data_IF_175320592528
#
_entry.id   IF_175320592528
#
_cell.length_a   1.000
_cell.length_b   1.000
_cell.length_c   1.000
_cell.angle_alpha   90.00
_cell.angle_beta   90.00
_cell.angle_gamma   90.00
#
_symmetry.space_group_name_H-M   'P 1'
#
loop_
_entity.id
_entity.type
_entity.pdbx_description
1 polymer ?
#
# COMPACT_ATOMS: atom_id res chain seq x y z
N UNK A 1 17.44 10.92 -14.80
CA UNK A 1 17.43 9.57 -14.27
C UNK A 1 15.57 9.66 -13.74
N UNK A 2 14.46 8.95 -14.43
CA UNK A 2 13.11 9.09 -14.36
C UNK A 2 12.69 7.94 -12.76
N UNK A 3 12.14 9.25 -11.97
CA UNK A 3 11.81 8.62 -10.16
C UNK A 3 10.81 8.23 -11.23
N UNK A 4 10.69 6.83 -11.19
CA UNK A 4 8.85 6.15 -11.28
C UNK A 4 8.13 5.77 -10.02
N UNK A 5 6.88 5.72 -10.32
CA UNK A 5 6.03 5.28 -8.98
C UNK A 5 6.51 4.17 -8.58
N UNK A 6 6.80 2.61 -9.13
CA UNK A 6 7.17 1.76 -8.79
C UNK A 6 8.66 1.98 -7.82
N UNK A 7 8.65 2.47 -7.76
CA UNK A 7 10.13 3.32 -7.12
C UNK A 7 9.94 4.24 -5.70
N UNK A 8 8.65 4.30 -5.38
CA UNK A 8 7.68 5.38 -4.46
C UNK A 8 7.37 4.20 -3.74
N UNK A 9 6.84 3.12 -4.05
CA UNK A 9 6.21 1.84 -3.48
C UNK A 9 7.06 0.67 -3.38
N UNK A 10 8.26 0.73 -3.83
CA UNK A 10 9.60 -0.13 -3.39
C UNK A 10 9.54 -0.56 -2.11
N UNK A 11 9.67 0.99 -0.81
CA UNK A 11 9.54 -0.06 0.57
C UNK A 11 8.28 -0.30 1.36
N UNK A 12 7.27 -0.09 0.46
CA UNK A 12 6.24 -0.79 0.97
C UNK A 12 6.24 -1.96 0.80
N UNK A 13 6.12 -1.96 -0.74
CA UNK A 13 6.21 -3.53 -1.30
C UNK A 13 7.36 -4.13 -0.84
N UNK A 14 8.76 -3.68 -0.33
CA UNK A 14 9.87 -5.09 -0.11
C UNK A 14 9.08 -5.62 1.91
N UNK A 15 8.57 -4.60 2.13
CA UNK A 15 8.31 -5.26 3.54
C UNK A 15 6.60 -5.94 3.83
N UNK A 16 5.96 -5.54 2.69
CA UNK A 16 5.09 -6.31 1.69
C UNK A 16 5.62 -7.90 1.30
N UNK A 17 6.47 -7.83 0.72
CA UNK A 17 7.18 -9.47 0.96
C UNK A 17 7.83 -9.82 2.01
N UNK A 18 8.45 -9.33 2.70
CA UNK A 18 9.08 -10.33 4.09
C UNK A 18 7.91 -10.96 4.71
N UNK A 19 6.88 -10.15 4.64
CA UNK A 19 5.61 -10.48 5.31
C UNK A 19 4.44 -11.77 4.60
N UNK A 20 4.99 -11.87 3.30
CA UNK A 20 4.30 -12.63 2.87
C UNK A 20 2.98 -12.21 2.11
N UNK A 21 2.78 -11.08 1.74
CA UNK A 21 2.10 -10.11 1.25
C UNK A 21 1.94 -9.69 -0.26
N UNK A 22 3.47 -10.04 -0.79
CA UNK A 22 4.04 -9.44 -2.18
C UNK A 22 5.20 -10.70 -2.32
N UNK A 23 5.06 -10.71 -3.56
CA UNK A 23 6.51 -11.47 -3.87
C UNK A 23 7.65 -10.67 -3.29
N UNK A 24 9.05 -12.16 -3.55
CA UNK A 24 10.25 -11.53 -3.75
C UNK A 24 10.83 -10.43 -4.99
N UNK A 25 11.05 -9.75 -5.34
CA UNK A 25 11.93 -9.79 -6.78
C UNK A 25 13.35 -9.22 -6.24
N UNK A 26 14.44 -10.71 -6.42
CA UNK A 26 15.67 -10.14 -6.82
C UNK A 26 16.44 -11.19 -7.66
N UNK A 27 16.82 -10.27 -8.59
CA UNK A 27 17.15 -8.73 -8.73
C UNK A 27 15.98 -8.37 -9.44
N UNK A 28 15.68 -7.47 -8.81
CA UNK A 28 14.37 -6.36 -9.41
C UNK A 28 14.14 -6.54 -11.03
N UNK A 29 12.88 -6.96 -11.47
CA UNK A 29 12.44 -7.21 -12.54
C UNK A 29 12.18 -8.91 -13.05
N UNK A 30 12.84 -9.69 -12.35
CA UNK A 30 12.60 -10.94 -12.32
C UNK A 30 11.71 -11.86 -11.00
N UNK A 31 10.30 -11.52 -11.10
CA UNK A 31 9.98 -11.98 -10.35
C UNK A 31 10.17 -13.64 -9.86
N UNK A 32 10.35 -14.04 -8.44
CA UNK A 32 10.70 -15.40 -8.12
C UNK A 32 9.84 -16.00 -7.21
N UNK A 33 8.43 -16.17 -8.25
CA UNK A 33 7.04 -16.68 -7.68
C UNK A 33 7.72 -17.90 -7.20
N UNK A 34 8.35 -18.74 -7.40
CA UNK A 34 8.32 -20.39 -6.81
C UNK A 34 9.00 -20.11 -5.52
N UNK A 35 10.02 -19.74 -4.88
CA UNK A 35 11.03 -19.41 -4.02
C UNK A 35 10.08 -18.45 -3.18
N UNK A 36 8.94 -17.34 -3.23
CA UNK A 36 8.53 -16.31 -2.60
C UNK A 36 7.48 -18.00 -1.58
N UNK A 37 6.65 -18.65 -2.97
CA UNK A 37 5.81 -19.54 -2.42
C UNK A 37 6.62 -20.64 -1.04
N UNK A 38 7.35 -21.20 -1.51
CA UNK A 38 7.75 -21.93 -0.70
C UNK A 38 8.70 -21.25 0.52
N UNK A 39 8.96 -20.07 0.41
CA UNK A 39 9.29 -19.22 2.15
C UNK A 39 8.21 -18.78 2.68
N UNK A 40 6.94 -18.47 1.91
CA UNK A 40 5.70 -18.36 2.79
C UNK A 40 4.99 -19.26 3.09
N UNK A 41 4.66 -20.36 2.20
CA UNK A 41 4.96 -21.85 2.65
C UNK A 41 5.24 -22.39 4.00
N UNK A 42 6.70 -22.42 3.61
CA UNK A 42 7.73 -23.09 5.11
C UNK A 42 7.34 -21.88 6.13
N UNK A 43 7.60 -20.73 6.26
CA UNK A 43 7.67 -19.73 7.36
C UNK A 43 6.06 -20.20 8.02
N UNK A 44 5.35 -20.04 7.36
CA UNK A 44 3.81 -20.17 8.13
C UNK A 44 3.15 -21.26 8.95
N UNK A 45 4.03 -22.42 7.69
CA UNK A 45 3.48 -24.10 8.35
C UNK A 45 4.92 -23.94 9.48
N UNK A 46 5.79 -23.65 9.84
CA UNK A 46 6.04 -24.09 10.81
C UNK A 46 6.14 -22.52 12.18
N UNK A 47 5.61 -21.68 11.69
CA UNK A 47 4.67 -20.80 12.54
C UNK A 47 3.51 -21.16 13.43
N UNK A 48 2.52 -21.93 12.41
CA UNK A 48 1.67 -22.49 13.09
C UNK A 48 1.76 -24.14 13.64
N UNK A 49 2.58 -24.79 12.87
CA UNK A 49 2.76 -25.86 13.90
C UNK A 49 3.62 -26.16 15.54
N UNK A 50 5.05 -24.95 15.44
CA UNK A 50 5.11 -24.81 16.65
C UNK A 50 4.72 -23.79 17.72
N UNK A 51 3.52 -22.47 16.74
CA UNK A 51 3.28 -21.61 18.22
C UNK A 51 1.76 -21.57 17.95
N UNK A 52 0.42 -21.62 17.28
CA UNK A 52 -0.64 -21.61 17.42
C UNK A 52 -1.04 -22.89 16.94
N UNK A 53 -1.10 -23.78 16.99
CA UNK A 53 -1.39 -25.43 17.41
C UNK A 53 -1.20 -25.75 18.51
N UNK A 54 -0.34 -25.78 19.27
CA UNK A 54 -0.41 -25.72 20.53
C UNK A 54 -1.67 -24.81 21.81
N UNK A 55 -1.10 -23.71 21.31
CA UNK A 55 -1.90 -23.05 21.97
C UNK A 55 -3.60 -23.04 21.33
N UNK A 56 -3.87 -23.14 19.80
CA UNK A 56 -5.27 -23.15 19.84
C UNK A 56 -5.95 -24.83 20.40
N UNK A 57 -4.67 -26.03 20.39
CA UNK A 57 -5.03 -27.18 21.61
C UNK A 57 -5.70 -26.76 22.40
N UNK A 58 -4.96 -25.97 23.43
CA UNK A 58 -4.71 -25.66 24.69
C UNK A 58 -6.37 -24.76 24.97
N UNK A 59 -6.77 -24.14 24.16
CA UNK A 59 -7.93 -23.37 23.83
C UNK A 59 -9.16 -24.15 24.15
N UNK A 60 -8.95 -24.78 22.87
CA UNK A 60 -10.24 -26.06 22.63
C UNK A 60 -9.96 -26.98 23.49
N UNK A 61 -9.14 -27.69 24.44
CA UNK A 61 -9.69 -28.80 25.11
C UNK A 61 -9.51 -28.11 26.79
N UNK A 62 -8.75 -26.85 27.10
CA UNK A 62 -9.18 -26.57 28.31
C UNK A 62 -10.08 -25.48 28.87
N UNK A 63 -10.17 -24.78 27.74
CA UNK A 63 -11.45 -23.55 28.11
C UNK A 63 -12.46 -23.53 27.37
N UNK A 64 -12.60 -24.98 26.50
CA UNK A 64 -13.36 -25.13 25.39
C UNK A 64 -14.20 -24.05 25.07
N UNK A 65 -13.60 -22.83 24.75
CA UNK A 65 -13.54 -21.50 23.48
C UNK A 65 -12.63 -21.22 22.46
N UNK A 66 -13.12 -20.65 21.25
CA UNK A 66 -12.55 -20.34 20.64
C UNK A 66 -12.15 -18.28 20.98
N UNK A 67 -11.13 -18.47 20.93
CA UNK A 67 -10.97 -17.09 21.28
C UNK A 67 -10.85 -15.86 20.19
N UNK A 68 -10.54 -14.50 20.28
CA UNK A 68 -10.49 -13.88 19.12
C UNK A 68 -9.40 -13.89 18.60
N UNK A 69 -8.22 -14.40 19.05
CA UNK A 69 -6.56 -14.70 17.96
C UNK A 69 -6.95 -15.85 17.38
N UNK A 70 -7.69 -16.71 17.47
CA UNK A 70 -7.88 -17.77 16.48
C UNK A 70 -8.45 -17.49 15.10
N UNK A 71 -9.96 -16.50 15.11
CA UNK A 71 -9.99 -15.74 14.39
C UNK A 71 -9.16 -15.24 13.28
N UNK A 72 -8.69 -14.34 14.14
CA UNK A 72 -7.55 -13.28 13.84
C UNK A 72 -6.12 -14.52 12.86
N UNK A 73 -6.01 -15.12 12.88
CA UNK A 73 -4.99 -15.89 12.69
C UNK A 73 -5.75 -16.67 11.42
N UNK A 74 -7.16 -17.19 11.31
CA UNK A 74 -7.54 -17.68 10.09
C UNK A 74 -7.73 -16.68 9.16
N UNK A 75 -8.31 -15.57 9.31
CA UNK A 75 -8.39 -13.89 8.49
C UNK A 75 -7.17 -13.48 7.63
N UNK A 76 -5.95 -14.00 8.80
CA UNK A 76 -4.24 -13.97 8.35
C UNK A 76 -4.29 -14.87 6.89
N UNK A 77 -4.31 -16.20 7.08
CA UNK A 77 -4.20 -17.15 6.58
C UNK A 77 -4.71 -16.73 5.51
N UNK A 78 -6.12 -16.27 5.21
CA UNK A 78 -6.96 -16.43 4.17
C UNK A 78 -6.37 -14.87 3.05
N UNK A 79 -6.02 -13.85 4.35
CA UNK A 79 -5.50 -12.80 3.63
C UNK A 79 -4.01 -13.15 2.52
N UNK A 80 -2.80 -13.89 3.43
CA UNK A 80 -1.84 -14.75 2.52
C UNK A 80 -2.62 -14.91 1.06
N UNK A 81 -3.08 -16.04 1.57
CA UNK A 81 -3.59 -16.77 -0.23
C UNK A 81 -4.22 -16.10 -1.36
N UNK A 82 -4.91 -15.19 -0.74
CA UNK A 82 -5.87 -13.96 -1.74
C UNK A 82 -4.82 -13.35 -1.84
N UNK A 83 -3.17 -12.27 -1.38
CA UNK A 83 -2.07 -11.80 -1.82
C UNK A 83 -1.69 -12.54 -2.93
N UNK A 84 -1.40 -13.98 -2.81
CA UNK A 84 -0.67 -15.12 -3.51
C UNK A 84 -0.92 -15.04 -5.05
N UNK A 85 -2.45 -15.20 -4.29
CA UNK A 85 -3.43 -15.42 -5.96
C UNK A 85 -3.53 -14.18 -6.64
N UNK A 86 -3.31 -12.69 -6.13
CA UNK A 86 -3.85 -11.50 -6.71
C UNK A 86 -2.25 -11.16 -7.04
N UNK A 87 -1.65 -11.57 -7.04
CA UNK A 87 0.06 -10.86 -7.04
C UNK A 87 -0.15 -10.75 -8.60
N UNK A 88 -0.46 -11.68 -9.61
CA UNK A 88 -0.43 -11.42 -10.92
C UNK A 88 -1.23 -10.03 -11.30
N UNK A 89 -2.09 -9.83 -10.71
CA UNK A 89 -2.96 -8.64 -11.18
C UNK A 89 -2.56 -7.60 -10.80
N UNK A 90 -2.11 -7.59 -9.75
CA UNK A 90 -1.91 -6.56 -8.72
C UNK A 90 -0.18 -5.94 -9.60
N UNK A 91 0.77 -6.79 -10.08
CA UNK A 91 1.52 -6.27 -10.93
C UNK A 91 1.59 -5.48 -12.38
N UNK A 92 0.47 -6.46 -13.06
CA UNK A 92 -0.37 -6.31 -14.11
C UNK A 92 -1.07 -4.39 -13.82
N UNK A 93 -1.28 -3.97 -12.87
CA UNK A 93 -1.86 -2.62 -12.47
C UNK A 93 -1.17 -2.15 -12.38
N UNK A 94 -0.15 -2.39 -11.53
CA UNK A 94 1.26 -1.32 -11.24
C UNK A 94 2.09 -1.02 -12.68
N UNK A 95 2.09 -1.72 -14.09
CA UNK A 95 2.71 -1.69 -14.88
C UNK A 95 1.71 -0.65 -15.51
N UNK A 96 0.52 -0.82 -15.94
CA UNK A 96 -0.71 -0.42 -16.46
C UNK A 96 -0.36 1.37 -16.17
N UNK A 97 -0.21 1.36 -14.74
CA UNK A 97 -0.23 2.82 -13.77
C UNK A 97 1.01 3.80 -14.14
N UNK A 98 2.34 2.64 -14.16
CA UNK A 98 3.60 3.47 -14.88
C UNK A 98 3.55 3.70 -16.33
N UNK A 99 2.36 3.09 -17.15
CA UNK A 99 2.12 3.86 -18.72
C UNK A 99 1.49 5.19 -18.43
N UNK A 100 0.47 5.05 -17.91
CA UNK A 100 -0.20 6.50 -17.36
C UNK A 100 0.79 7.52 -16.97
N UNK A 101 1.23 7.01 -16.10
CA UNK A 101 2.22 7.66 -15.74
C UNK A 101 2.95 8.76 -17.11
N UNK A 102 4.09 8.03 -17.70
CA UNK A 102 4.41 8.64 -19.13
C UNK A 102 3.46 9.50 -20.10
N UNK A 103 2.16 9.22 -19.82
CA UNK A 103 1.41 9.65 -21.09
C UNK A 103 1.46 11.27 -20.20
N UNK A 104 1.14 11.25 -18.92
CA UNK A 104 0.92 12.39 -18.15
C UNK A 104 1.96 13.10 -17.88
N UNK A 105 3.51 12.56 -17.61
CA UNK A 105 4.45 13.35 -17.82
C UNK A 105 4.41 14.01 -19.07
N UNK A 106 3.96 13.54 -20.76
CA UNK A 106 4.00 14.17 -21.61
C UNK A 106 3.11 15.01 -21.94
N UNK A 107 1.94 15.23 -21.12
CA UNK A 107 0.89 16.35 -20.92
C UNK A 107 1.69 17.43 -20.68
N UNK A 108 2.49 17.43 -20.31
CA UNK A 108 3.22 18.74 -19.53
C UNK A 108 3.07 18.95 -18.15
N UNK A 109 2.74 17.54 -17.62
CA UNK A 109 2.19 17.91 -15.95
C UNK A 109 3.79 18.01 -14.68
N UNK A 110 4.18 18.43 -13.85
CA UNK A 110 5.19 18.83 -13.03
C UNK A 110 5.02 17.33 -12.16
N UNK A 111 6.30 17.04 -12.24
CA UNK A 111 6.04 15.39 -10.90
C UNK A 111 5.76 15.50 -9.63
N UNK A 112 4.38 15.68 -9.44
CA UNK A 112 4.16 15.62 -7.58
C UNK A 112 4.33 14.15 -6.70
N UNK A 113 5.04 13.29 -7.54
CA UNK A 113 5.58 12.04 -6.85
C UNK A 113 6.20 12.14 -5.98
N UNK A 114 6.85 13.16 -6.03
CA UNK A 114 8.33 13.55 -4.53
C UNK A 114 7.15 13.36 -3.53
N UNK A 115 5.90 14.07 -3.60
CA UNK A 115 5.23 14.45 -2.21
C UNK A 115 4.83 13.08 -2.13
N UNK A 116 3.86 12.52 -2.83
CA UNK A 116 3.54 11.27 -2.44
C UNK A 116 4.15 10.06 -2.10
N UNK A 117 5.47 9.70 -2.33
CA UNK A 117 6.38 9.45 -1.77
C UNK A 117 6.65 9.44 -0.90
N UNK A 118 7.05 11.11 -0.51
CA UNK A 118 7.43 11.15 1.02
C UNK A 118 5.90 10.82 2.42
N UNK A 119 4.72 10.83 1.49
CA UNK A 119 3.53 10.47 2.57
C UNK A 119 3.92 8.89 2.47
N UNK A 120 4.05 8.29 1.74
CA UNK A 120 3.66 6.48 1.58
C UNK A 120 5.43 5.97 2.62
N UNK A 121 6.70 6.77 2.52
CA UNK A 121 7.59 6.94 3.68
C UNK A 121 6.90 6.94 4.88
N UNK A 122 6.70 8.05 4.97
CA UNK A 122 6.00 8.29 6.06
C UNK A 122 4.82 7.59 7.22
N UNK A 123 3.84 6.96 6.20
CA UNK A 123 3.12 5.86 6.46
C UNK A 123 4.35 4.39 6.84
N UNK A 124 5.42 3.74 5.99
CA UNK A 124 6.06 2.88 6.12
C UNK A 124 6.64 3.39 7.76
N UNK A 125 7.25 4.47 7.98
CA UNK A 125 7.86 5.07 9.24
C UNK A 125 7.09 4.34 10.86
N UNK A 126 5.42 5.27 10.35
CA UNK A 126 4.67 4.78 11.09
C UNK A 126 4.39 3.80 11.77
N UNK A 127 4.06 3.00 10.34
CA UNK A 127 3.89 1.70 10.78
C UNK A 127 5.29 0.72 11.84
N UNK A 128 6.18 0.90 11.53
CA UNK A 128 7.70 0.33 11.87
C UNK A 128 7.55 0.60 13.43
N UNK A 129 7.23 1.56 13.86
CA UNK A 129 7.33 2.52 14.81
C UNK A 129 6.04 2.05 15.47
N UNK A 130 4.85 1.62 15.33
CA UNK A 130 3.66 0.72 15.82
C UNK A 130 3.99 -0.55 16.04
N UNK A 131 4.43 -1.46 14.98
CA UNK A 131 5.49 -2.71 15.66
C UNK A 131 5.82 -2.86 16.59
N UNK A 132 7.19 -2.15 16.80
CA UNK A 132 8.00 -1.79 17.70
C UNK A 132 7.22 -1.43 19.25
N UNK A 133 6.28 -0.53 19.19
CA UNK A 133 5.83 0.12 20.16
C UNK A 133 5.02 -0.84 20.68
N UNK A 134 4.20 -1.94 19.81
CA UNK A 134 3.40 -2.84 20.21
C UNK A 134 4.02 -3.77 21.15
N UNK A 135 5.56 -4.25 20.56
CA UNK A 135 6.58 -5.38 20.80
C UNK A 135 7.07 -4.92 22.29
N UNK A 136 7.25 -3.61 22.45
CA UNK A 136 7.67 -3.25 23.82
C UNK A 136 6.49 -3.01 24.81
N UNK A 137 5.30 -2.45 24.88
CA UNK A 137 4.17 -2.81 25.69
C UNK A 137 3.98 -4.29 26.06
N UNK A 138 4.19 -5.50 24.79
CA UNK A 138 4.00 -6.28 25.32
C UNK A 138 5.24 -7.14 26.21
N UNK A 139 6.38 -6.52 26.28
CA UNK A 139 7.65 -7.16 26.88
C UNK A 139 7.18 -6.58 28.46
N UNK A 140 7.07 -5.48 28.45
CA UNK A 140 6.88 -4.63 29.82
C UNK A 140 5.28 -5.23 30.54
N UNK A 141 4.57 -5.71 30.01
CA UNK A 141 2.96 -6.83 30.34
C UNK A 141 4.27 -7.73 30.77
N UNK A 142 4.47 -8.45 30.35
CA UNK A 142 5.38 -9.90 30.93
C UNK A 142 6.22 -9.40 31.75
N UNK A 143 7.58 -8.68 31.85
CA UNK A 143 8.04 -8.53 33.04
C UNK A 143 6.84 -8.49 34.09
N UNK A 144 6.11 -7.38 34.25
CA UNK A 144 5.43 -7.55 35.25
C UNK A 144 5.15 -8.35 35.92
N UNK A 145 4.12 -9.55 35.14
CA UNK A 145 3.59 -11.02 35.39
C UNK A 145 4.66 -11.82 36.00
N UNK A 146 5.87 -12.16 35.03
CA UNK A 146 6.79 -13.24 35.46
C UNK A 146 7.90 -12.13 36.70
N UNK A 147 8.12 -13.28 37.50
CA UNK A 147 9.24 -12.57 38.31
C UNK A 147 10.68 -12.78 37.30
N UNK A 148 11.27 -11.05 37.69
CA UNK A 148 12.39 -10.55 36.99
C UNK A 148 13.55 -11.70 37.37
N UNK A 149 13.80 -12.73 38.26
CA UNK A 149 15.11 -13.52 37.56
C UNK A 149 14.79 -14.76 37.10
N UNK A 150 13.34 -15.48 36.91
CA UNK A 150 13.10 -16.51 35.59
C UNK A 150 12.89 -15.16 33.96
N UNK A 151 12.40 -13.91 34.27
CA UNK A 151 12.87 -13.32 33.35
C UNK A 151 13.77 -13.33 32.48
N UNK A 152 14.86 -12.83 33.42
CA UNK A 152 16.10 -13.05 32.70
C UNK A 152 16.70 -14.14 32.42
N UNK A 153 16.40 -14.97 32.72
CA UNK A 153 16.68 -16.46 31.63
C UNK A 153 16.10 -17.01 30.56
N UNK A 154 14.56 -16.32 30.29
CA UNK A 154 13.53 -16.27 28.54
C UNK A 154 13.52 -15.64 28.20
N UNK A 155 14.53 -14.55 28.69
CA UNK A 155 14.00 -12.88 27.67
C UNK A 155 14.18 -13.36 26.63
N UNK A 156 15.02 -14.09 25.53
CA UNK A 156 14.87 -13.60 24.17
C UNK A 156 13.82 -14.60 23.95
N UNK A 157 13.50 -15.43 24.32
CA UNK A 157 12.34 -16.04 24.18
C UNK A 157 10.89 -15.52 24.22
N UNK A 158 10.85 -14.67 25.37
CA UNK A 158 9.80 -13.74 25.96
C UNK A 158 9.33 -12.96 24.30
N UNK A 159 10.77 -12.09 24.09
CA UNK A 159 10.56 -11.44 22.69
C UNK A 159 9.94 -12.18 21.52
N UNK A 160 10.52 -12.65 21.20
CA UNK A 160 10.26 -13.92 20.29
C UNK A 160 8.51 -14.20 20.19
N UNK A 161 8.60 -14.42 21.14
CA UNK A 161 6.50 -15.08 21.58
C UNK A 161 6.04 -13.68 21.37
N UNK A 162 6.61 -11.86 21.98
CA UNK A 162 6.06 -11.36 21.66
C UNK A 162 5.92 -10.72 20.58
N UNK A 163 6.88 -10.50 19.53
CA UNK A 163 6.82 -10.52 17.89
C UNK A 163 5.65 -11.72 17.60
N UNK A 164 5.62 -12.68 17.69
CA UNK A 164 4.85 -13.49 17.48
C UNK A 164 3.33 -13.52 17.66
N UNK A 165 3.38 -13.02 18.58
CA UNK A 165 1.26 -13.02 19.22
C UNK A 165 1.18 -11.90 18.36
N UNK A 166 1.69 -10.57 18.06
CA UNK A 166 1.25 -9.60 17.51
C UNK A 166 1.52 -9.71 15.64
N UNK A 167 2.43 -10.26 15.32
CA UNK A 167 2.52 -10.72 13.76
C UNK A 167 1.19 -11.02 12.99
N UNK A 168 0.41 -11.26 13.29
CA UNK A 168 -1.05 -11.84 12.31
C UNK A 168 -1.64 -10.38 12.37
N UNK A 169 -1.64 -9.30 13.65
CA UNK A 169 -2.81 -8.01 13.51
C UNK A 169 -1.89 -7.26 12.55
N UNK A 170 -0.28 -7.46 12.62
CA UNK A 170 0.70 -6.69 11.96
C UNK A 170 0.46 -7.04 10.84
N UNK A 171 0.03 -8.13 9.97
CA UNK A 171 -0.21 -9.01 8.47
C UNK A 171 -1.32 -7.64 8.59
N UNK A 172 -2.58 -7.98 9.16
CA UNK A 172 -3.77 -7.29 8.13
C UNK A 172 -3.67 -6.00 7.97
N UNK A 173 -2.93 -5.26 9.39
CA UNK A 173 -2.75 -3.79 9.05
C UNK A 173 -2.01 -3.52 8.35
N UNK A 174 -0.71 -4.42 7.75
CA UNK A 174 -0.14 -3.91 6.23
C UNK A 174 -0.77 -4.42 5.18
N UNK A 175 -1.71 -5.41 5.01
CA UNK A 175 -2.65 -5.39 4.16
C UNK A 175 -3.27 -4.54 3.70
N UNK A 176 -4.15 -4.21 4.49
CA UNK A 176 -4.77 -2.74 4.29
C UNK A 176 -3.67 -1.91 4.09
N UNK A 177 -3.06 -1.08 4.68
CA UNK A 177 -2.12 -0.48 4.18
C UNK A 177 -1.47 -0.06 2.70
N UNK A 178 -1.21 -1.12 2.05
CA UNK A 178 -1.08 -1.47 0.77
C UNK A 178 -2.23 -1.15 -0.50
N UNK A 179 -2.95 -1.86 0.58
CA UNK A 179 -4.75 -2.09 -0.59
C UNK A 179 -4.82 -0.56 -0.13
N UNK A 180 -4.95 0.02 0.99
CA UNK A 180 -5.19 1.54 1.09
C UNK A 180 -4.21 2.20 -0.22
N UNK A 181 -2.91 2.54 -0.32
CA UNK A 181 -1.93 3.10 -1.12
C UNK A 181 -2.70 2.62 -2.52
N UNK A 182 -2.76 1.74 -2.80
CA UNK A 182 -2.91 1.49 -3.82
C UNK A 182 -3.97 2.08 -4.52
N UNK A 183 -5.42 1.46 -3.72
CA UNK A 183 -7.18 2.28 -4.19
C UNK A 183 -6.45 3.84 -4.18
N UNK A 184 -5.78 4.64 -3.40
CA UNK A 184 -5.41 5.82 -3.27
C UNK A 184 -4.81 6.40 -4.67
N UNK A 185 -3.81 5.58 -4.73
CA UNK A 185 -3.40 5.84 -5.99
C UNK A 185 -4.31 5.95 -7.52
N UNK A 186 -4.89 4.72 -7.32
CA UNK A 186 -6.03 4.68 -9.08
C UNK A 186 -6.96 5.69 -8.55
N UNK A 187 -7.57 5.94 -7.57
CA UNK A 187 -8.74 6.87 -7.46
C UNK A 187 -7.40 8.34 -7.91
N UNK A 188 -6.68 8.56 -7.54
CA UNK A 188 -6.31 10.22 -7.91
C UNK A 188 -5.72 10.35 -9.07
N UNK A 189 -5.27 9.50 -9.99
CA UNK A 189 -5.05 9.15 -11.20
C UNK A 189 -6.48 9.15 -11.68
N UNK A 190 -7.39 8.47 -11.44
CA UNK A 190 -8.94 8.56 -12.40
C UNK A 190 -9.84 9.83 -11.72
N UNK A 191 -9.77 10.90 -10.78
CA UNK A 191 -10.02 12.09 -10.74
C UNK A 191 -9.36 12.96 -11.58
N UNK A 192 -8.00 12.66 -11.90
CA UNK A 192 -7.26 13.67 -12.50
C UNK A 192 -7.57 13.40 -13.97
N UNK A 193 -7.48 12.42 -14.53
CA UNK A 193 -8.00 12.35 -15.86
C UNK A 193 -9.05 12.83 -16.29
N UNK A 194 -10.44 12.12 -15.58
CA UNK A 194 -11.25 12.72 -15.50
C UNK A 194 -11.90 14.30 -15.34
N UNK A 195 -11.08 15.12 -14.85
CA UNK A 195 -10.67 16.79 -14.78
C UNK A 195 -9.87 17.28 -16.08
N UNK A 196 -9.61 16.37 -16.33
CA UNK A 196 -8.47 16.89 -17.90
C UNK A 196 -9.69 16.72 -19.23
N UNK A 197 -9.96 15.27 -19.17
CA UNK A 197 -11.28 14.92 -20.35
C UNK A 197 -12.29 16.18 -19.91
N UNK A 198 -12.74 16.47 -18.65
CA UNK A 198 -14.13 17.68 -18.94
C UNK A 198 -13.13 18.69 -19.35
N UNK A 199 -12.04 19.07 -18.90
CA UNK A 199 -11.87 20.51 -19.57
C UNK A 199 -11.31 20.55 -20.77
N UNK A 200 -10.68 19.46 -21.34
CA UNK A 200 -10.95 19.32 -22.94
C UNK A 200 -11.91 19.18 -23.61
N UNK A 201 -13.48 18.77 -23.16
CA UNK A 201 -14.77 18.70 -23.86
C UNK A 201 -15.04 20.11 -23.53
N UNK A 202 -15.01 21.20 -22.67
CA UNK A 202 -15.12 22.30 -21.81
C UNK A 202 -14.63 22.96 -23.25
N UNK A 203 -13.28 22.72 -23.50
CA UNK A 203 -12.73 23.85 -24.62
C UNK A 203 -13.06 23.78 -26.11
N UNK A 204 -13.18 22.21 -26.30
CA UNK A 204 -14.12 21.66 -28.10
C UNK A 204 -14.95 22.10 -27.71
N UNK A 205 -16.21 22.03 -26.69
CA UNK A 205 -17.36 22.84 -27.06
C UNK A 205 -17.44 24.41 -26.77
N UNK A 206 -16.25 25.28 -26.33
CA UNK A 206 -16.51 26.68 -26.60
C UNK A 206 -15.77 26.66 -28.11
N UNK A 207 -14.86 25.85 -28.26
CA UNK A 207 -13.86 26.45 -29.70
C UNK A 207 -15.48 26.22 -31.23
N UNK A 208 -16.33 25.04 -30.62
CA UNK A 208 -17.43 24.80 -31.98
C UNK A 208 -18.55 25.73 -31.62
N UNK A 209 -19.55 26.06 -30.37
CA UNK A 209 -19.90 26.84 -30.18
C UNK A 209 -19.91 28.40 -30.78
N UNK A 210 -18.79 28.68 -31.80
CA UNK A 210 -18.39 30.00 -32.63
C UNK A 210 -18.71 30.08 -34.08
N UNK A 211 -20.21 30.34 -34.31
CA UNK A 211 -19.90 31.34 -35.50
C UNK A 211 -19.97 32.80 -34.53
N UNK A 212 -20.26 32.78 -33.44
CA UNK A 212 -20.01 33.80 -32.74
C UNK A 212 -18.93 34.85 -32.53
N UNK A 213 -17.40 34.17 -33.25
CA UNK A 213 -15.94 34.65 -33.38
C UNK A 213 -15.92 35.28 -34.25
N UNK A 214 -16.86 35.38 -34.96
CA UNK A 214 -17.06 36.71 -36.61
C UNK A 214 -17.51 37.76 -36.13
N UNK A 215 -18.27 37.70 -34.93
CA UNK A 215 -18.57 39.17 -34.23
C UNK A 215 -18.13 40.09 -33.38
N UNK A 216 -16.98 39.10 -33.00
CA UNK A 216 -15.97 39.37 -31.67
C UNK A 216 -15.08 40.17 -32.62
N UNK A 217 -14.74 40.34 -33.96
CA UNK A 217 -13.47 40.64 -34.59
C UNK A 217 -14.26 41.85 -35.43
N UNK A 218 -15.42 42.19 -35.74
CA UNK A 218 -15.94 42.78 -36.33
C UNK A 218 -16.65 44.21 -35.50
N UNK A 219 -16.21 43.71 -34.22
CA UNK A 219 -16.70 44.93 -33.00
C UNK A 219 -15.21 45.85 -33.30
N UNK A 220 -14.02 45.09 -33.21
CA UNK A 220 -12.49 45.55 -32.79
C UNK A 220 -11.97 46.65 -34.04
N UNK A 221 -12.73 46.36 -34.97
CA UNK A 221 -12.30 46.77 -36.42
C UNK A 221 -13.20 48.04 -37.00
N UNK A 222 -14.54 49.04 -36.13
CA UNK A 222 -14.83 49.73 -36.48
C UNK A 222 -14.89 50.99 -35.75
N UNK A 223 -14.04 51.72 -36.01
CA UNK A 223 -14.01 53.30 -36.12
C UNK A 223 -13.90 53.63 -34.40
N UNK A 224 -12.76 54.68 -33.96
CA UNK A 224 -13.71 55.95 -34.43
C UNK A 224 -12.72 57.01 -35.15
N UNK A 225 -13.27 57.49 -36.39
CA UNK A 225 -13.81 59.39 -36.05
C UNK A 225 -12.21 59.73 -36.75
N UNK A 226 -12.18 60.01 -37.96
CA UNK A 226 -13.02 61.07 -38.96
C UNK A 226 -12.76 62.56 -38.23
N UNK A 227 -12.07 63.86 -38.98
CA UNK A 227 -12.02 65.06 -38.73
C UNK A 227 -11.64 65.90 -37.76
N UNK A 228 -10.75 66.98 -37.91
CA UNK A 228 -11.15 67.96 -37.56
C UNK A 228 -9.70 69.06 -38.72
N UNK A 229 -10.25 69.86 -39.37
CA UNK A 229 -9.84 71.10 -40.23
C UNK A 229 -8.13 70.88 -40.71
#
# INVERSE_FOLDING_TARGET
MTKTLERALAPLMTIGGFCNLCMFEYPLGKPRTYISYLYALTKWSLLVYFNYYPEFIISLKIYKMIFTSDIILLITFILILISICHFKELKMCLRELAIVDHTLEALGEPKEYQRRRNWIIRITIGWIAYVLFQSAFYIIINLFIVNFDTYKRIFFFSIFFAFQYTYPSNIIILSALISAAILGLVLYMCIHLLCKLFLLTLCIKMFIVKPIQTLCIKMFIVKPIQTFC
#
